data_IF_297831897728
#
_entry.id   IF_297831897728
#
_cell.length_a   1.000
_cell.length_b   1.000
_cell.length_c   1.000
_cell.angle_alpha   90.00
_cell.angle_beta   90.00
_cell.angle_gamma   90.00
#
_symmetry.space_group_name_H-M   'P 1'
#
loop_
_entity.id
_entity.type
_entity.pdbx_description
1 polymer ?
#
# COMPACT_ATOMS: atom_id res chain seq x y z
N UNK A 1 0.16 8.26 8.48
CA UNK A 1 0.37 8.86 7.20
C UNK A 1 -0.18 9.60 6.38
N UNK A 2 -1.06 8.14 5.71
CA UNK A 2 -2.19 8.82 4.72
C UNK A 2 -3.54 9.55 5.03
N UNK A 3 -4.16 9.77 5.84
CA UNK A 3 -5.28 9.95 6.62
C UNK A 3 -4.54 11.70 7.21
N UNK A 4 -3.43 11.81 7.75
CA UNK A 4 -2.80 13.22 7.89
C UNK A 4 -2.25 13.71 6.54
N UNK A 5 -1.74 12.98 5.68
CA UNK A 5 -1.53 13.89 4.38
C UNK A 5 -2.83 14.59 3.83
N UNK A 6 -3.80 13.69 3.59
CA UNK A 6 -4.79 13.98 2.83
C UNK A 6 -5.77 14.65 3.85
N UNK A 7 -5.98 14.83 4.81
CA UNK A 7 -6.81 15.91 5.79
C UNK A 7 -6.24 17.40 6.09
N UNK A 8 -4.54 17.23 5.86
CA UNK A 8 -4.22 18.49 6.18
C UNK A 8 -4.57 19.06 7.44
N UNK A 9 -4.57 18.01 8.58
CA UNK A 9 -5.24 18.77 9.92
C UNK A 9 -4.20 20.04 11.06
N UNK A 10 -2.90 20.22 9.81
CA UNK A 10 -1.89 21.03 11.01
C UNK A 10 -2.60 22.40 11.19
N UNK A 11 -3.67 23.01 10.73
CA UNK A 11 -4.47 24.65 10.81
C UNK A 11 -5.74 23.97 11.87
N UNK A 12 -6.28 23.01 11.82
CA UNK A 12 -7.00 22.61 13.37
C UNK A 12 -7.03 22.01 14.14
N UNK A 13 -5.71 21.89 14.67
CA UNK A 13 -4.66 21.42 15.81
C UNK A 13 -4.73 22.66 17.07
N UNK A 14 -5.08 22.24 17.80
CA UNK A 14 -5.53 22.87 19.37
C UNK A 14 -4.52 21.94 20.65
N UNK A 15 -3.33 22.39 20.53
CA UNK A 15 -2.11 21.30 21.12
C UNK A 15 -1.82 20.60 21.16
N UNK A 16 -2.40 19.34 21.18
CA UNK A 16 -2.10 17.88 20.60
C UNK A 16 -3.60 17.23 20.12
N UNK A 17 -4.46 17.81 20.32
CA UNK A 17 -5.81 17.29 20.10
C UNK A 17 -6.13 17.61 18.53
N UNK A 18 -7.19 17.52 18.13
CA UNK A 18 -7.91 17.45 16.53
C UNK A 18 -9.12 17.48 17.00
N UNK A 19 -9.67 19.17 17.57
CA UNK A 19 -11.06 18.86 17.28
C UNK A 19 -11.97 18.06 16.55
N UNK A 20 -13.08 17.40 16.79
CA UNK A 20 -14.04 17.34 15.87
C UNK A 20 -13.54 16.73 14.12
N UNK A 21 -13.38 15.27 14.37
CA UNK A 21 -13.04 14.75 12.94
C UNK A 21 -14.62 14.20 12.53
N UNK A 22 -15.14 15.36 12.13
CA UNK A 22 -16.38 15.10 10.99
C UNK A 22 -15.58 14.38 10.17
N UNK A 23 -16.79 13.15 9.35
CA UNK A 23 -16.69 12.16 8.80
C UNK A 23 -16.28 12.50 7.39
N UNK A 24 -15.10 12.44 6.95
CA UNK A 24 -14.46 13.22 5.98
C UNK A 24 -15.63 13.33 4.91
N UNK A 25 -16.75 12.78 4.41
CA UNK A 25 -17.82 12.90 3.42
C UNK A 25 -18.26 14.01 3.70
N UNK A 26 -19.07 14.35 4.51
CA UNK A 26 -19.14 15.92 4.67
C UNK A 26 -18.42 17.09 4.91
N UNK A 27 -17.10 16.76 4.99
CA UNK A 27 -16.01 17.99 4.74
C UNK A 27 -15.96 18.27 2.97
N UNK A 28 -16.01 16.78 2.60
CA UNK A 28 -16.17 16.70 1.02
C UNK A 28 -16.74 17.33 0.26
N UNK A 29 -17.97 17.79 0.94
CA UNK A 29 -19.05 18.60 0.05
C UNK A 29 -18.96 20.25 0.08
N UNK A 30 -19.49 20.50 -1.15
CA UNK A 30 -19.34 22.14 -1.20
C UNK A 30 -20.94 22.91 -0.37
N UNK A 31 -20.50 23.59 0.76
CA UNK A 31 -21.31 24.25 1.96
C UNK A 31 -22.19 25.47 0.62
N UNK A 32 -22.10 25.79 0.12
CA UNK A 32 -22.55 27.59 -0.33
C UNK A 32 -22.58 27.54 -1.94
N UNK A 33 -23.54 28.56 -2.28
CA UNK A 33 -23.45 28.41 -3.78
C UNK A 33 -23.63 28.11 -4.63
N UNK A 34 -23.59 27.23 -5.95
CA UNK A 34 -23.69 26.61 -6.77
C UNK A 34 -22.86 24.92 -6.63
N UNK A 35 -22.25 25.43 -5.83
CA UNK A 35 -21.59 23.80 -5.10
C UNK A 35 -21.91 23.15 -3.97
N UNK A 36 -23.33 24.07 -3.51
CA UNK A 36 -23.85 23.37 -2.01
C UNK A 36 -24.74 21.78 -2.94
N UNK A 37 -23.78 21.31 -1.56
CA UNK A 37 -24.26 19.54 -1.53
C UNK A 37 -23.23 18.50 -2.53
N UNK A 38 -22.37 19.10 -3.70
CA UNK A 38 -21.70 18.35 -4.36
C UNK A 38 -20.37 17.96 -4.07
N UNK A 39 -19.87 17.22 -4.33
CA UNK A 39 -18.72 16.74 -3.69
C UNK A 39 -17.46 17.20 -4.04
N UNK A 40 -16.73 17.75 -3.88
CA UNK A 40 -15.62 18.79 -4.19
C UNK A 40 -14.23 17.72 -4.91
N UNK A 41 -14.59 16.53 -4.91
CA UNK A 41 -13.65 15.65 -5.14
C UNK A 41 -14.09 14.47 -6.38
N UNK A 42 -13.32 14.23 -7.19
CA UNK A 42 -13.59 13.01 -8.15
C UNK A 42 -14.30 11.45 -7.19
N UNK A 43 -15.72 11.47 -7.26
CA UNK A 43 -15.85 10.14 -7.10
C UNK A 43 -17.07 9.82 -7.52
N UNK A 44 -17.07 8.30 -7.54
CA UNK A 44 -18.68 7.64 -7.84
C UNK A 44 -19.69 8.19 -6.89
N UNK A 45 -20.67 8.68 -7.49
CA UNK A 45 -21.93 9.16 -6.26
C UNK A 45 -22.52 7.81 -6.04
N UNK A 46 -23.01 7.19 -7.16
CA UNK A 46 -23.55 5.84 -6.28
C UNK A 46 -23.31 4.49 -7.54
N UNK A 47 -24.02 3.75 -7.67
CA UNK A 47 -24.24 2.79 -8.31
C UNK A 47 -24.51 3.09 -9.65
N UNK A 48 -23.83 3.22 -11.12
CA UNK A 48 -24.22 3.81 -12.01
C UNK A 48 -24.51 5.15 -12.03
N UNK A 49 -24.10 5.96 -11.50
CA UNK A 49 -24.13 7.41 -11.37
C UNK A 49 -22.63 7.68 -11.02
N UNK A 50 -21.56 8.11 -11.93
CA UNK A 50 -20.32 8.45 -12.16
C UNK A 50 -19.97 10.10 -12.10
N UNK A 51 -20.95 10.84 -12.83
CA UNK A 51 -20.81 12.25 -12.77
C UNK A 51 -22.61 13.15 -12.57
N UNK A 52 -23.47 12.44 -12.13
CA UNK A 52 -24.85 13.21 -12.38
C UNK A 52 -25.25 13.30 -13.53
N UNK A 53 -27.23 12.94 -13.51
CA UNK A 53 -27.40 13.15 -14.53
C UNK A 53 -27.41 14.30 -15.62
N UNK A 54 -27.47 13.63 -16.91
CA UNK A 54 -27.38 14.29 -18.45
C UNK A 54 -27.75 15.88 -18.49
N UNK A 55 -26.61 16.86 -18.58
CA UNK A 55 -27.22 17.96 -18.44
C UNK A 55 -26.50 18.43 -17.08
N UNK A 56 -26.57 17.92 -16.13
CA UNK A 56 -26.20 18.43 -14.95
C UNK A 56 -25.06 17.54 -14.29
N UNK A 57 -23.97 17.87 -14.44
CA UNK A 57 -22.69 17.20 -14.12
C UNK A 57 -22.44 17.66 -12.77
N UNK A 58 -22.39 16.87 -11.46
CA UNK A 58 -22.10 16.84 -9.87
C UNK A 58 -20.43 17.76 -10.08
N UNK A 59 -19.88 16.38 -10.29
CA UNK A 59 -18.15 17.08 -10.08
C UNK A 59 -17.53 16.92 -11.92
N UNK A 60 -18.10 16.82 -12.59
CA UNK A 60 -17.62 17.04 -14.42
C UNK A 60 -16.95 16.02 -14.43
N UNK A 61 -16.43 14.95 -13.94
CA UNK A 61 -15.54 13.85 -14.48
C UNK A 61 -15.88 13.10 -13.91
N UNK A 62 -16.22 11.81 -15.30
CA UNK A 62 -17.00 10.47 -15.26
C UNK A 62 -15.77 9.50 -14.95
N UNK A 63 -14.20 9.99 -14.94
CA UNK A 63 -12.86 9.66 -15.04
C UNK A 63 -12.24 10.00 -14.21
N UNK A 64 -10.95 10.18 -14.28
CA UNK A 64 -9.71 10.74 -13.66
C UNK A 64 -9.65 12.23 -14.09
N UNK A 65 -10.06 13.22 -12.72
CA UNK A 65 -10.37 14.44 -13.11
C UNK A 65 -8.83 15.02 -13.23
N UNK A 66 -8.51 16.38 -13.71
CA UNK A 66 -7.09 17.30 -13.50
C UNK A 66 -7.06 17.84 -12.69
N UNK A 67 -5.61 17.55 -12.91
CA UNK A 67 -4.87 17.72 -10.88
C UNK A 67 -5.03 19.20 -10.98
N UNK A 68 -5.52 20.03 -9.61
CA UNK A 68 -6.31 20.84 -9.33
C UNK A 68 -7.28 21.23 -9.59
N UNK A 69 -8.07 20.91 -9.90
CA UNK A 69 -9.44 20.75 -10.83
C UNK A 69 -10.58 21.01 -9.24
N UNK A 70 -9.76 20.52 -7.71
CA UNK A 70 -10.52 20.64 -6.94
C UNK A 70 -10.04 21.67 -5.70
N UNK A 71 -10.43 22.14 -5.03
CA UNK A 71 -9.69 22.34 -3.80
C UNK A 71 -8.53 21.57 -3.28
N UNK A 72 -7.48 22.45 -3.34
CA UNK A 72 -6.12 21.60 -2.52
C UNK A 72 -6.75 21.48 -1.05
N UNK A 73 -6.22 20.99 -0.24
CA UNK A 73 -6.32 20.72 1.34
C UNK A 73 -5.04 21.91 1.74
N UNK A 74 -5.12 21.96 3.51
CA UNK A 74 -4.42 22.95 3.95
C UNK A 74 -3.11 22.99 4.02
N UNK A 75 -2.18 21.88 3.46
CA UNK A 75 -1.07 21.71 2.99
C UNK A 75 -0.44 22.16 1.58
N UNK A 76 -1.73 22.65 1.11
CA UNK A 76 -1.45 23.10 -0.35
C UNK A 76 -1.35 21.46 -1.54
N UNK A 77 -1.93 20.65 -0.94
CA UNK A 77 -1.73 19.41 -2.03
C UNK A 77 -2.89 18.98 -2.12
N UNK A 78 -3.10 19.01 -3.63
CA UNK A 78 -4.30 18.84 -4.98
C UNK A 78 -4.87 17.28 -5.12
N UNK A 79 -5.55 17.11 -4.92
CA UNK A 79 -6.25 15.69 -5.39
C UNK A 79 -6.31 14.47 -4.83
N UNK A 80 -5.88 14.61 -3.42
CA UNK A 80 -5.51 13.86 -2.40
C UNK A 80 -6.60 12.72 -1.78
N UNK A 81 -7.94 13.43 -2.35
CA UNK A 81 -9.38 12.23 -2.48
C UNK A 81 -9.57 11.85 -3.82
N UNK A 82 -10.01 10.57 -4.15
CA UNK A 82 -11.05 10.57 -5.03
C UNK A 82 -10.25 10.24 -6.44
N UNK A 83 -9.03 10.70 -6.53
CA UNK A 83 -8.12 10.54 -8.02
C UNK A 83 -7.33 9.23 -8.25
N UNK A 84 -7.24 8.76 -6.76
CA UNK A 84 -5.74 7.82 -6.90
C UNK A 84 -6.17 6.84 -5.86
N UNK A 85 -6.18 5.58 -5.75
CA UNK A 85 -6.09 4.41 -4.97
C UNK A 85 -4.62 4.55 -5.40
N UNK A 86 -4.10 3.92 -3.60
CA UNK A 86 -2.52 3.87 -4.05
C UNK A 86 -2.33 2.55 -3.57
N UNK A 87 -1.31 1.67 -3.86
CA UNK A 87 -0.39 0.33 -3.28
C UNK A 87 -0.14 0.59 -1.70
N UNK A 88 -0.22 0.11 -0.65
CA UNK A 88 0.40 0.43 0.30
C UNK A 88 2.13 -0.89 0.34
N UNK A 89 2.33 -0.55 1.47
CA UNK A 89 3.86 -1.70 1.41
C UNK A 89 3.28 -2.60 2.38
N UNK A 90 1.94 -2.52 2.93
CA UNK A 90 1.47 -3.88 4.09
C UNK A 90 0.50 -4.56 3.17
N UNK A 91 1.39 -6.07 3.45
CA UNK A 91 0.78 -7.14 3.26
C UNK A 91 -1.08 -7.33 4.06
N UNK A 92 -2.23 -8.19 2.98
CA UNK A 92 -3.44 -7.73 3.85
C UNK A 92 -3.25 -8.99 4.44
N UNK A 93 -3.84 -8.97 5.39
CA UNK A 93 -4.38 -10.00 5.88
C UNK A 93 -6.26 -9.75 6.50
N UNK A 94 -7.46 -10.99 6.64
CA UNK A 94 -8.31 -10.44 6.80
C UNK A 94 -8.58 -10.49 8.06
N UNK A 95 -8.01 -11.26 9.19
CA UNK A 95 -7.33 -10.86 10.45
C UNK A 95 -6.59 -10.05 11.05
N UNK A 96 -6.42 -9.33 11.38
CA UNK A 96 -6.07 -8.55 12.78
C UNK A 96 -5.78 -8.80 14.31
N UNK A 97 -4.60 -8.98 14.86
CA UNK A 97 -4.73 -9.33 15.83
C UNK A 97 -4.78 -8.49 16.71
N UNK A 98 -5.32 -9.03 17.76
CA UNK A 98 -5.51 -7.74 18.75
C UNK A 98 -4.72 -7.49 19.70
N UNK A 99 -3.89 -8.35 19.52
CA UNK A 99 -2.19 -7.66 20.76
C UNK A 99 -1.61 -6.75 19.31
N UNK A 100 -1.70 -6.29 18.40
CA UNK A 100 -0.87 -5.51 17.59
C UNK A 100 -1.53 -3.94 17.66
N UNK A 101 -0.77 -3.14 17.98
CA UNK A 101 -1.30 -1.44 18.23
C UNK A 101 -2.35 -1.25 16.67
N UNK A 102 -2.95 -0.79 17.74
CA UNK A 102 -4.33 0.19 16.76
C UNK A 102 -3.90 1.46 16.27
N UNK A 103 -2.66 2.13 16.31
CA UNK A 103 -2.09 3.02 15.71
C UNK A 103 -1.11 2.81 14.71
N UNK A 104 -0.82 2.74 13.45
CA UNK A 104 0.22 2.32 12.32
C UNK A 104 0.38 0.84 12.27
N UNK A 105 -0.60 0.27 12.37
CA UNK A 105 -0.46 -1.60 12.55
C UNK A 105 -0.07 -1.83 10.84
N UNK A 106 1.42 -2.24 10.62
CA UNK A 106 1.93 -2.61 9.42
C UNK A 106 2.62 -4.26 9.23
N UNK A 107 1.85 -4.91 8.34
CA UNK A 107 2.16 -6.07 8.45
C UNK A 107 3.40 -6.19 6.68
N UNK A 108 4.72 -6.97 7.13
CA UNK A 108 5.40 -6.39 5.65
C UNK A 108 7.27 -6.85 5.99
N UNK A 109 7.39 -6.91 7.23
CA UNK A 109 8.23 -7.03 7.91
C UNK A 109 9.82 -7.92 7.21
N UNK A 110 10.70 -7.18 6.41
CA UNK A 110 11.53 -8.27 5.98
C UNK A 110 13.04 -7.26 6.01
N UNK A 111 13.36 -7.70 7.18
CA UNK A 111 14.54 -6.59 7.47
C UNK A 111 15.67 -7.48 6.51
N UNK A 112 16.38 -5.58 6.01
CA UNK A 112 17.61 -5.73 4.86
C UNK A 112 18.62 -5.23 5.91
N UNK A 113 19.62 -6.58 5.68
CA UNK A 113 21.08 -6.03 5.94
C UNK A 113 21.94 -6.03 4.31
N UNK A 114 22.95 -4.35 4.99
CA UNK A 114 23.94 -4.05 4.14
C UNK A 114 24.90 -5.12 4.17
N UNK A 115 25.29 -6.29 2.85
CA UNK A 115 26.52 -7.21 3.10
C UNK A 115 27.47 -6.63 3.17
N UNK A 116 28.62 -7.48 3.55
CA UNK A 116 30.11 -7.34 3.92
C UNK A 116 30.38 -8.22 3.29
N UNK A 117 31.84 -7.83 2.81
CA UNK A 117 32.78 -8.38 2.22
C UNK A 117 33.65 -9.57 3.36
N UNK A 118 34.74 -10.04 2.56
CA UNK A 118 35.40 -11.07 3.87
C UNK A 118 36.27 -9.94 4.55
N UNK A 119 36.95 -8.88 4.26
CA UNK A 119 37.41 -7.79 4.85
C UNK A 119 36.86 -7.14 6.23
N UNK A 120 35.63 -7.15 6.13
CA UNK A 120 34.84 -6.20 6.45
C UNK A 120 34.09 -5.19 6.24
N UNK A 121 34.50 -4.57 5.08
CA UNK A 121 34.20 -3.60 4.16
C UNK A 121 32.38 -3.77 4.23
N UNK A 122 32.17 -3.14 3.49
CA UNK A 122 30.65 -2.70 2.98
C UNK A 122 30.63 -3.02 1.88
N UNK A 123 29.70 -3.91 0.90
CA UNK A 123 29.93 -4.45 -0.52
C UNK A 123 29.05 -3.68 -1.44
N UNK A 124 29.62 -3.04 -2.20
CA UNK A 124 29.49 -2.14 -3.17
C UNK A 124 29.23 -2.99 -4.46
N UNK A 125 27.81 -2.67 -4.85
CA UNK A 125 27.48 -3.14 -6.05
C UNK A 125 27.83 -1.83 -7.49
N UNK A 126 28.57 -3.13 -8.20
CA UNK A 126 29.93 -2.86 -9.35
C UNK A 126 28.77 -2.93 -10.75
N UNK A 127 29.03 -2.51 -12.18
CA UNK A 127 28.78 -2.98 -13.50
C UNK A 127 28.34 -4.21 -13.89
N UNK A 128 29.84 -4.70 -12.84
CA UNK A 128 29.68 -6.63 -13.23
C UNK A 128 29.12 -7.36 -11.90
N UNK A 129 28.49 -6.88 -11.10
CA UNK A 129 28.22 -7.44 -10.13
C UNK A 129 26.48 -7.38 -9.81
N UNK A 130 26.23 -6.48 -10.74
CA UNK A 130 24.70 -6.08 -10.71
C UNK A 130 23.66 -7.67 -10.68
N UNK A 131 23.16 -7.58 -9.35
CA UNK A 131 21.79 -8.88 -9.38
C UNK A 131 20.18 -8.53 -9.86
N UNK A 132 19.90 -8.72 -10.59
CA UNK A 132 18.01 -9.02 -11.01
C UNK A 132 17.55 -9.59 -9.71
N UNK A 133 16.43 -8.89 -9.77
CA UNK A 133 14.97 -9.74 -9.67
C UNK A 133 13.97 -9.97 -10.79
N UNK A 134 13.18 -11.02 -10.74
CA UNK A 134 12.56 -11.51 -11.54
C UNK A 134 11.17 -10.92 -11.40
N UNK A 135 10.38 -10.04 -11.74
CA UNK A 135 8.84 -9.96 -11.55
C UNK A 135 8.23 -10.93 -12.33
N UNK A 136 7.13 -11.09 -11.65
CA UNK A 136 5.65 -12.30 -11.88
C UNK A 136 5.62 -12.16 -13.44
N UNK A 137 5.77 -11.41 -14.30
CA UNK A 137 6.06 -11.50 -15.60
C UNK A 137 7.39 -11.86 -16.15
N UNK A 138 8.06 -12.35 -15.65
CA UNK A 138 9.29 -12.51 -15.69
C UNK A 138 10.34 -11.68 -16.45
N UNK A 139 10.22 -10.27 -16.59
CA UNK A 139 11.05 -9.35 -17.03
C UNK A 139 12.08 -8.81 -15.28
N UNK A 140 13.40 -8.94 -15.98
CA UNK A 140 13.94 -8.54 -14.82
C UNK A 140 14.36 -7.05 -14.44
N UNK A 141 14.31 -7.08 -13.28
CA UNK A 141 14.44 -5.95 -12.69
C UNK A 141 15.78 -5.38 -11.45
N UNK A 142 16.48 -4.74 -11.71
CA UNK A 142 17.79 -4.18 -10.65
C UNK A 142 17.34 -4.70 -9.69
N UNK A 143 17.99 -5.20 -8.74
CA UNK A 143 17.94 -5.12 -7.06
C UNK A 143 18.74 -4.35 -6.09
N UNK A 144 19.96 -3.56 -6.80
CA UNK A 144 20.50 -2.84 -6.11
C UNK A 144 21.17 -1.96 -7.56
N UNK A 145 21.12 -0.44 -7.71
CA UNK A 145 21.76 0.35 -8.84
C UNK A 145 23.33 0.41 -8.73
N UNK A 146 24.14 0.52 -9.29
CA UNK A 146 25.50 0.48 -9.58
C UNK A 146 25.81 1.91 -8.70
N UNK A 147 26.94 1.50 -7.45
CA UNK A 147 27.31 2.58 -7.20
C UNK A 147 26.01 2.60 -5.38
N UNK A 148 25.14 1.44 -5.12
CA UNK A 148 24.19 1.29 -3.97
C UNK A 148 25.28 0.55 -3.28
N UNK A 149 24.80 0.22 -2.08
CA UNK A 149 25.24 -0.95 -0.98
C UNK A 149 24.52 -2.37 -1.33
N UNK A 150 25.23 -3.70 -1.67
CA UNK A 150 24.35 -4.69 -2.00
C UNK A 150 23.50 -4.49 -0.52
N UNK A 151 21.95 -4.89 -0.42
CA UNK A 151 21.81 -5.77 0.55
C UNK A 151 20.72 -7.02 0.90
N UNK A 152 20.95 -7.56 1.39
CA UNK A 152 20.05 -8.92 1.72
C UNK A 152 18.82 -9.12 2.76
N UNK A 153 17.89 -9.75 2.08
CA UNK A 153 16.90 -9.86 3.54
C UNK A 153 17.52 -10.60 4.51
N UNK A 154 17.80 -10.63 5.70
CA UNK A 154 17.89 -11.23 6.53
C UNK A 154 16.59 -12.09 7.07
N UNK A 155 15.90 -12.15 7.04
CA UNK A 155 14.68 -12.80 7.29
C UNK A 155 13.38 -12.17 6.43
N UNK A 156 12.32 -13.17 6.73
CA UNK A 156 10.91 -12.57 6.38
C UNK A 156 9.60 -13.27 7.22
N UNK A 157 9.37 -11.70 7.99
CA UNK A 157 8.50 -11.67 9.04
C UNK A 157 6.90 -11.70 8.47
N UNK A 158 6.68 -11.55 6.75
CA UNK A 158 5.16 -11.25 6.75
C UNK A 158 4.11 -12.46 7.22
N UNK A 159 5.04 -13.87 7.45
CA UNK A 159 4.13 -14.65 8.09
C UNK A 159 4.10 -14.72 9.61
N UNK A 160 4.74 -14.27 9.75
CA UNK A 160 5.01 -14.25 11.41
C UNK A 160 3.68 -14.63 12.42
N UNK A 161 3.48 -15.66 13.06
CA UNK A 161 2.08 -15.90 13.76
C UNK A 161 0.96 -16.10 13.32
N UNK A 162 1.43 -16.31 11.66
CA UNK A 162 0.05 -16.45 10.88
C UNK A 162 0.64 -18.11 9.79
N UNK A 163 0.28 -18.80 10.66
CA UNK A 163 0.86 -20.43 9.48
C UNK A 163 2.06 -21.12 10.83
N UNK A 164 2.52 -20.06 11.56
CA UNK A 164 3.65 -21.01 12.23
C UNK A 164 3.36 -21.80 12.91
N UNK A 165 4.22 -22.90 13.87
CA UNK A 165 3.92 -23.78 14.83
C UNK A 165 3.41 -23.26 15.72
N UNK A 166 3.58 -22.13 16.30
CA UNK A 166 3.22 -21.11 17.80
C UNK A 166 1.31 -20.94 16.90
N UNK A 167 1.14 -20.31 15.54
CA UNK A 167 -0.34 -20.05 15.46
C UNK A 167 -1.15 -21.52 15.20
N UNK A 168 -1.12 -22.83 15.43
CA UNK A 168 -1.53 -23.92 15.07
C UNK A 168 -1.90 -24.16 16.60
N UNK A 169 -3.66 -24.95 16.49
CA UNK A 169 -4.44 -25.37 17.35
C UNK A 169 -3.18 -27.17 18.00
N UNK A 170 -2.41 -27.51 17.47
CA UNK A 170 -1.49 -28.58 17.83
C UNK A 170 -0.11 -28.32 18.36
N UNK A 171 0.14 -26.90 18.59
CA UNK A 171 1.72 -26.48 18.92
C UNK A 171 2.50 -27.26 19.52
N UNK A 172 2.39 -28.18 20.47
CA UNK A 172 2.80 -29.59 21.05
C UNK A 172 3.23 -30.34 20.37
N UNK A 173 2.27 -30.76 19.79
CA UNK A 173 2.27 -31.83 18.80
C UNK A 173 2.90 -32.13 17.50
N UNK A 174 2.97 -30.83 17.12
CA UNK A 174 3.17 -30.35 15.08
C UNK A 174 4.74 -29.95 15.33
N UNK A 175 5.54 -30.08 14.08
CA UNK A 175 6.81 -30.49 13.94
C UNK A 175 7.35 -28.81 13.72
N UNK A 176 8.17 -28.47 14.18
CA UNK A 176 8.54 -26.65 13.73
C UNK A 176 8.61 -26.50 12.25
N UNK A 177 8.03 -26.68 11.67
CA UNK A 177 7.69 -26.40 10.20
C UNK A 177 6.63 -25.62 9.51
N UNK A 178 7.03 -24.40 9.75
CA UNK A 178 6.48 -23.71 8.64
C UNK A 178 5.86 -23.92 7.06
N UNK A 179 6.53 -25.28 6.64
CA UNK A 179 6.31 -25.85 5.39
C UNK A 179 5.19 -26.53 5.60
N UNK A 180 4.70 -27.17 6.62
CA UNK A 180 3.25 -28.16 6.42
C UNK A 180 2.20 -27.51 6.93
N UNK A 181 2.08 -26.40 7.65
CA UNK A 181 0.64 -25.81 7.81
C UNK A 181 1.07 -24.32 7.35
N UNK A 182 0.00 -24.25 6.15
CA UNK A 182 0.46 -22.87 5.61
C UNK A 182 -1.40 -22.06 6.23
N UNK A 183 -1.81 -21.40 7.09
CA UNK A 183 -2.63 -21.05 7.32
C UNK A 183 -3.76 -19.97 6.03
N UNK A 184 -2.60 -19.48 5.45
CA UNK A 184 -2.88 -19.10 4.15
C UNK A 184 -2.28 -19.65 2.80
N UNK A 185 -2.68 -20.81 2.16
CA UNK A 185 -2.14 -22.04 1.25
C UNK A 185 -2.95 -21.33 0.01
N UNK A 186 -2.56 -20.58 -0.53
CA UNK A 186 -2.57 -19.47 -1.66
C UNK A 186 -1.91 -20.08 -2.46
N UNK A 187 -2.20 -20.70 -4.27
CA UNK A 187 -1.86 -20.36 -5.06
C UNK A 187 -0.26 -19.49 -5.32
N UNK A 188 0.45 -21.08 -5.65
CA UNK A 188 2.05 -20.08 -6.24
C UNK A 188 2.76 -20.18 -7.30
N UNK A 189 2.55 -18.52 -8.02
CA UNK A 189 2.92 -18.12 -8.85
C UNK A 189 4.24 -18.81 -9.17
N UNK A 190 4.61 -19.93 -10.61
CA UNK A 190 6.37 -20.44 -11.04
C UNK A 190 6.15 -20.26 -12.07
N UNK A 191 7.58 -19.41 -12.47
CA UNK A 191 7.36 -19.51 -14.18
C UNK A 191 9.13 -20.11 -14.69
N UNK A 192 9.44 -20.42 -15.87
CA UNK A 192 10.75 -20.76 -16.52
C UNK A 192 10.88 -19.78 -17.64
N UNK A 193 11.89 -18.96 -18.12
CA UNK A 193 12.25 -18.40 -18.75
C UNK A 193 13.21 -19.03 -19.33
N UNK A 194 12.77 -19.21 -20.45
CA UNK A 194 13.36 -20.04 -21.70
C UNK A 194 14.34 -19.01 -22.39
N UNK A 195 15.64 -20.16 -23.09
CA UNK A 195 16.64 -19.55 -23.40
C UNK A 195 16.71 -18.56 -24.41
N UNK A 196 15.56 -17.82 -25.00
CA UNK A 196 14.79 -17.12 -26.25
C UNK A 196 14.07 -16.04 -25.03
N UNK A 197 14.29 -15.87 -23.89
CA UNK A 197 13.57 -15.31 -22.90
C UNK A 197 12.02 -15.15 -22.86
N UNK A 198 11.22 -16.03 -23.17
CA UNK A 198 10.08 -16.06 -23.04
C UNK A 198 9.76 -16.63 -21.91
N UNK A 199 8.63 -16.44 -21.12
CA UNK A 199 8.02 -16.53 -20.03
C UNK A 199 7.11 -17.84 -20.04
N UNK A 200 7.73 -19.10 -19.34
CA UNK A 200 6.34 -20.21 -19.54
C UNK A 200 5.89 -20.59 -17.93
N UNK A 201 4.58 -19.52 -18.03
CA UNK A 201 4.14 -19.52 -16.52
C UNK A 201 3.60 -21.37 -16.37
N UNK A 202 4.29 -21.69 -14.62
CA UNK A 202 3.86 -23.16 -14.84
C UNK A 202 2.37 -23.20 -13.75
N UNK A 203 1.89 -24.08 -14.43
CA UNK A 203 0.41 -24.68 -13.46
C UNK A 203 0.88 -24.67 -11.61
N UNK A 204 -0.09 -24.74 -10.79
CA UNK A 204 0.03 -24.52 -9.50
C UNK A 204 -0.51 -26.03 -9.36
N UNK A 205 -0.21 -27.26 -9.27
CA UNK A 205 -0.66 -28.86 -8.97
C UNK A 205 -1.50 -28.89 -8.12
N UNK A 206 -0.98 -28.36 -6.96
CA UNK A 206 -1.61 -28.20 -5.49
C UNK A 206 -2.85 -28.18 -5.52
N UNK A 207 -3.75 -28.74 -4.54
CA UNK A 207 -5.26 -27.13 -4.43
C UNK A 207 -4.61 -26.67 -3.37
N UNK A 208 -5.50 -25.75 -3.55
CA UNK A 208 -5.09 -24.14 -2.92
C UNK A 208 -6.48 -24.20 -2.14
N UNK A 209 -6.57 -23.44 -0.80
CA UNK A 209 -7.68 -23.53 -0.14
C UNK A 209 -8.14 -21.67 0.23
N UNK A 210 -7.07 -20.97 -0.28
CA UNK A 210 -7.26 -19.50 0.67
C UNK A 210 -6.90 -18.30 -1.43
N UNK A 211 -7.38 -17.87 -1.21
CA UNK A 211 -7.11 -16.32 -2.10
C UNK A 211 -5.51 -15.44 -1.66
N UNK A 212 -5.87 -15.38 -0.16
CA UNK A 212 -4.73 -14.28 0.41
C UNK A 212 -3.56 -15.24 0.29
N UNK A 213 -2.39 -14.07 0.19
CA UNK A 213 -0.91 -14.56 0.38
C UNK A 213 0.10 -13.32 0.63
N UNK A 214 1.32 -13.66 0.35
CA UNK A 214 2.08 -12.69 0.69
C UNK A 214 2.41 -12.10 -0.44
N UNK A 215 1.53 -11.76 -1.32
CA UNK A 215 2.10 -11.18 -2.79
C UNK A 215 0.54 -10.18 -2.74
N UNK A 216 -0.70 -10.20 -1.81
CA UNK A 216 -1.90 -9.33 -1.74
C UNK A 216 -1.25 -8.56 -0.50
N UNK A 217 -1.22 -7.28 -1.34
CA UNK A 217 -1.05 -5.99 -0.56
C UNK A 217 -2.43 -5.08 -0.71
N UNK A 218 -1.68 -4.25 0.46
CA UNK A 218 -3.34 -3.17 0.84
C UNK A 218 -3.59 -2.05 0.30
N UNK A 219 -4.73 -1.63 -0.60
CA UNK A 219 -4.87 -0.76 -1.10
C UNK A 219 -5.86 0.16 -0.33
N UNK A 220 -5.21 1.39 -0.24
CA UNK A 220 -5.31 2.39 0.19
C UNK A 220 -6.11 3.86 -0.13
N UNK A 221 -7.25 4.08 0.31
CA UNK A 221 -7.77 6.21 -0.55
C UNK A 221 -8.99 5.62 -1.23
N UNK A 222 -9.35 6.22 -2.33
CA UNK A 222 -10.59 6.42 -3.47
C UNK A 222 -9.87 6.67 -4.61
N UNK A 223 -10.68 6.24 -5.42
CA UNK A 223 -10.61 6.55 -7.20
C UNK A 223 -11.75 6.67 -7.89
N UNK A 224 -11.53 7.20 -8.64
CA UNK A 224 -12.92 8.26 -9.52
C UNK A 224 -14.12 6.41 -9.71
N UNK A 225 -13.56 5.51 -9.50
CA UNK A 225 -14.75 4.64 -9.67
C UNK A 225 -15.15 4.09 -8.47
N UNK A 226 -14.64 4.22 -7.28
CA UNK A 226 -15.02 4.06 -5.98
C UNK A 226 -15.95 5.32 -4.83
N UNK A 227 -16.30 4.96 -4.66
CA UNK A 227 -17.66 6.02 -3.77
C UNK A 227 -16.97 6.05 -2.12
N UNK A 228 -17.16 7.19 -1.74
CA UNK A 228 -16.83 7.71 -0.24
C UNK A 228 -16.86 7.21 0.86
N UNK A 229 -17.17 6.03 0.92
CA UNK A 229 -16.97 4.54 1.50
C UNK A 229 -15.19 4.33 1.76
N UNK A 230 -15.06 4.23 0.19
CA UNK A 230 -13.43 4.01 0.73
C UNK A 230 -12.08 5.07 0.81
N UNK A 231 -12.63 5.84 1.40
CA UNK A 231 -12.07 6.97 1.56
C UNK A 231 -11.61 7.18 3.43
N UNK A 232 -12.57 6.16 3.89
CA UNK A 232 -12.16 6.08 5.40
C UNK A 232 -10.98 5.37 5.71
N UNK A 233 -9.90 5.77 6.34
CA UNK A 233 -8.58 5.51 6.83
C UNK A 233 -8.49 3.53 7.11
N UNK A 234 -9.40 3.59 7.79
CA UNK A 234 -9.97 2.34 8.08
C UNK A 234 -10.20 1.25 7.30
N UNK A 235 -10.89 1.52 6.56
CA UNK A 235 -11.14 0.41 5.29
C UNK A 235 -9.77 0.05 4.24
N UNK A 236 -9.88 -1.14 4.43
CA UNK A 236 -8.76 -2.01 3.77
C UNK A 236 -9.54 -3.00 2.60
N UNK A 237 -8.85 -2.59 1.46
CA UNK A 237 -9.70 -3.37 0.08
C UNK A 237 -7.99 -3.60 -0.25
N UNK A 238 -7.85 -4.91 -0.65
CA UNK A 238 -6.59 -5.58 -1.39
C UNK A 238 -6.97 -6.11 -2.38
N UNK A 239 -5.33 -6.31 -3.59
CA UNK A 239 -5.45 -6.92 -4.52
C UNK A 239 -3.67 -7.26 -4.67
N UNK A 240 -3.43 -8.47 -5.47
CA UNK A 240 -2.23 -8.70 -6.25
C UNK A 240 -1.72 -7.70 -6.85
N UNK A 241 -0.18 -8.03 -5.76
CA UNK A 241 0.64 -6.98 -6.42
C UNK A 241 1.04 -7.13 -7.54
N UNK A 242 1.06 -8.17 -8.31
CA UNK A 242 1.48 -8.48 -9.40
C UNK A 242 0.39 -7.42 -10.93
N UNK A 243 -0.50 -7.31 -10.09
CA UNK A 243 -1.57 -7.08 -11.49
C UNK A 243 -1.64 -5.50 -11.39
N UNK A 244 -1.28 -4.97 -12.41
CA UNK A 244 -2.21 -3.89 -12.47
C UNK A 244 -3.60 -3.45 -12.83
N UNK A 245 -3.76 -2.08 -12.34
CA UNK A 245 -5.19 -1.72 -12.53
C UNK A 245 -5.03 -0.05 -12.42
N UNK A 246 -6.14 0.19 -13.78
CA UNK A 246 -6.12 1.45 -14.22
C UNK A 246 -6.33 2.73 -13.15
N UNK A 247 -6.79 2.04 -11.98
CA UNK A 247 -7.18 2.91 -10.94
C UNK A 247 -6.53 2.90 -9.54
N UNK A 248 -5.13 2.12 -9.67
CA UNK A 248 -4.47 2.21 -8.37
C UNK A 248 -3.28 2.71 -8.99
N UNK A 249 -2.69 3.50 -8.62
CA UNK A 249 -1.39 4.38 -8.70
C UNK A 249 -0.74 3.81 -7.20
N UNK A 250 0.92 4.99 -7.39
CA UNK A 250 1.38 5.01 -6.23
C UNK A 250 1.73 6.99 -5.98
N UNK A 251 1.73 6.75 -4.82
CA UNK A 251 2.33 7.87 -3.98
C UNK A 251 3.97 7.45 -3.36
N UNK A 252 5.14 8.48 -3.70
CA UNK A 252 5.96 8.11 -2.83
C UNK A 252 6.25 9.20 -1.58
N UNK A 253 6.80 8.37 -0.66
CA UNK A 253 7.03 9.17 0.47
C UNK A 253 8.74 9.31 1.09
N UNK A 254 8.68 9.99 2.04
CA UNK A 254 10.23 9.86 1.76
C UNK A 254 10.26 9.90 3.42
N UNK A 255 11.08 9.47 4.19
CA UNK A 255 11.47 9.87 5.80
C UNK A 255 11.76 11.19 5.83
N UNK A 256 10.97 11.79 6.80
CA UNK A 256 10.87 13.47 7.05
C UNK A 256 12.73 13.17 7.76
N UNK A 257 14.02 14.04 7.50
CA UNK A 257 14.76 14.42 7.53
C UNK A 257 14.71 14.91 8.79
N UNK A 258 15.20 14.28 9.72
CA UNK A 258 15.44 14.80 11.59
C UNK A 258 16.00 15.83 11.36
N UNK A 259 15.48 17.38 11.00
CA UNK A 259 16.66 18.37 11.30
C UNK A 259 16.60 18.24 12.87
N UNK A 260 17.72 17.68 13.53
CA UNK A 260 18.49 17.94 14.94
C UNK A 260 18.62 19.09 14.84
N UNK A 261 18.09 20.23 14.59
CA UNK A 261 17.68 21.37 15.69
C UNK A 261 17.55 20.82 16.99
N UNK A 262 19.30 20.59 17.48
CA UNK A 262 18.66 21.07 19.35
C UNK A 262 17.58 21.97 19.88
N UNK A 263 16.54 21.23 20.40
CA UNK A 263 15.28 22.17 20.50
C UNK A 263 16.16 22.65 22.32
N UNK A 264 17.35 23.28 21.89
CA UNK A 264 18.15 24.04 23.53
C UNK A 264 16.20 24.21 24.44
N UNK A 265 15.81 23.74 25.45
CA UNK A 265 15.14 24.63 26.09
C UNK A 265 15.70 26.09 26.59
N UNK A 266 15.20 27.13 26.52
CA UNK A 266 15.45 28.21 27.37
C UNK A 266 14.49 28.76 28.18
#
# INVERSE_FOLDING_TARGET
EWEYAALGMEKNREYNNYQGKAPGIESLRGTKGREKGMLLENFKQGKGDYSGPAGWKNDGSALTADVRKYPSNNLGIYGMYGNVSEWTADVYRPIIDEDYSDFNYYRGNMPQAIVRNGDGTYKVVDESNIKYDTLADGRLVYKNLPGQFERQTIADYRNFRDGDRQSSLDYRNASDSATTFDMYNSPKKRFIVDANGKVIMQKDTKDRTSAISNDVRVVKGGSWQDTAYWLDPGQRRYKDQNTAYGWIGFRVAQDARTNDKNRTRR
#
